data_IF_902858013143
#
_entry.id   IF_902858013143
#
_cell.length_a   1.000
_cell.length_b   1.000
_cell.length_c   1.000
_cell.angle_alpha   90.00
_cell.angle_beta   90.00
_cell.angle_gamma   90.00
#
_symmetry.space_group_name_H-M   'P 1'
#
loop_
_entity.id
_entity.type
_entity.pdbx_description
1 polymer ?
#
# COMPACT_ATOMS: atom_id res chain seq x y z
N UNK A 1 -6.44 -12.94 -11.55
CA UNK A 1 -7.54 -11.45 -10.63
C UNK A 1 -6.84 -10.73 -10.61
N UNK A 2 -6.96 -9.44 -10.65
CA UNK A 2 -6.38 -8.30 -10.90
C UNK A 2 -6.01 -7.49 -9.43
N UNK A 3 -4.94 -7.58 -9.05
CA UNK A 3 -4.31 -7.43 -7.49
C UNK A 3 -4.64 -6.21 -7.19
N UNK A 4 -5.32 -5.03 -8.10
CA UNK A 4 -6.19 -4.11 -7.79
C UNK A 4 -7.10 -4.21 -7.09
N UNK A 5 -8.27 -5.53 -8.29
CA UNK A 5 -9.51 -5.48 -7.49
C UNK A 5 -9.29 -6.28 -6.26
N UNK A 6 -8.15 -6.71 -6.08
CA UNK A 6 -7.97 -7.62 -4.22
C UNK A 6 -7.73 -6.64 -3.55
N UNK A 7 -6.93 -5.81 -3.47
CA UNK A 7 -6.73 -4.48 -2.76
C UNK A 7 -7.93 -3.48 -2.49
N UNK A 8 -8.61 -3.31 -3.26
CA UNK A 8 -10.08 -2.44 -3.60
C UNK A 8 -10.85 -3.30 -2.71
N UNK A 9 -11.40 -5.04 -3.24
CA UNK A 9 -12.04 -5.65 -2.12
C UNK A 9 -11.40 -5.61 -0.59
N UNK A 10 -10.75 -6.04 -0.58
CA UNK A 10 -10.27 -5.62 1.27
C UNK A 10 -10.25 -4.60 1.90
N UNK A 11 -9.95 -3.32 0.96
CA UNK A 11 -10.39 -2.15 1.52
C UNK A 11 -11.79 -1.92 1.81
N UNK A 12 -12.92 -2.80 0.99
CA UNK A 12 -14.09 -2.52 0.90
C UNK A 12 -14.72 -3.59 1.99
N UNK A 13 -14.37 -4.80 2.44
CA UNK A 13 -14.41 -5.29 3.76
C UNK A 13 -14.13 -4.69 5.03
N UNK A 14 -13.10 -3.73 4.40
CA UNK A 14 -12.35 -3.22 6.41
C UNK A 14 -13.54 -2.09 6.60
N UNK A 15 -14.08 -1.48 5.55
CA UNK A 15 -15.01 0.06 5.59
C UNK A 15 -15.91 -1.15 5.99
N UNK A 16 -16.60 -1.82 5.43
CA UNK A 16 -18.11 -2.62 6.13
C UNK A 16 -17.70 -2.94 7.10
N UNK A 17 -16.72 -3.73 7.76
CA UNK A 17 -16.55 -3.69 9.19
C UNK A 17 -16.62 -2.49 10.90
N UNK A 18 -15.96 -1.63 9.83
CA UNK A 18 -15.95 -0.38 10.60
C UNK A 18 -17.46 0.19 10.97
N UNK A 19 -18.02 -0.03 9.64
CA UNK A 19 -19.40 0.28 9.56
C UNK A 19 -20.10 -0.13 10.24
N UNK A 20 -20.25 -1.45 10.29
CA UNK A 20 -21.03 -2.41 11.31
C UNK A 20 -20.80 -2.22 12.77
N UNK A 21 -19.30 -1.71 12.90
CA UNK A 21 -19.15 -1.25 14.37
C UNK A 21 -19.43 -0.16 14.84
N UNK A 22 -20.37 0.66 14.27
CA UNK A 22 -20.80 2.08 14.99
C UNK A 22 -21.97 1.65 15.73
N UNK A 23 -22.12 2.61 16.72
CA UNK A 23 -23.41 2.45 18.10
C UNK A 23 -24.80 2.42 17.16
N UNK A 24 -24.87 3.00 15.53
CA UNK A 24 -26.34 2.71 15.26
C UNK A 24 -26.72 1.84 14.72
N UNK A 25 -25.28 1.29 13.95
CA UNK A 25 -25.21 -0.89 13.54
C UNK A 25 -25.44 -1.83 14.29
N UNK A 26 -24.83 -1.56 15.22
CA UNK A 26 -24.42 -2.20 16.37
C UNK A 26 -26.40 -2.23 17.25
N UNK A 27 -27.58 -1.59 17.24
CA UNK A 27 -28.29 -1.71 17.42
C UNK A 27 -29.48 -2.51 16.97
N UNK A 28 -29.04 -2.23 15.46
CA UNK A 28 -29.80 -2.83 14.90
C UNK A 28 -29.77 -4.53 14.34
N UNK A 29 -28.37 -4.38 14.29
CA UNK A 29 -28.04 -5.84 14.13
C UNK A 29 -27.80 -6.85 15.20
N UNK A 30 -28.86 -8.33 14.94
CA UNK A 30 -29.10 -8.81 16.44
C UNK A 30 -27.83 -9.71 16.20
N UNK A 31 -27.56 -10.05 17.09
CA UNK A 31 -26.47 -10.54 17.87
C UNK A 31 -25.23 -9.70 18.39
N UNK A 32 -25.05 -8.50 17.16
CA UNK A 32 -24.16 -7.92 17.76
C UNK A 32 -23.86 -6.91 19.02
N UNK A 33 -25.19 -6.64 19.49
CA UNK A 33 -25.41 -6.24 20.68
C UNK A 33 -25.58 -6.48 21.81
N UNK A 34 -25.04 -7.92 21.73
CA UNK A 34 -24.81 -8.82 22.75
C UNK A 34 -23.41 -9.26 22.95
N UNK A 35 -22.31 -8.92 21.94
CA UNK A 35 -20.90 -8.73 21.71
C UNK A 35 -20.27 -7.58 22.85
N UNK A 36 -18.92 -8.35 23.35
CA UNK A 36 -18.87 -7.49 24.85
C UNK A 36 -17.75 -6.44 23.98
N UNK A 37 -17.81 -4.82 24.30
CA UNK A 37 -17.40 -3.90 24.44
C UNK A 37 -15.72 -3.93 23.92
N UNK A 38 -14.65 -4.72 24.27
CA UNK A 38 -14.09 -4.79 23.76
C UNK A 38 -13.76 -5.95 22.60
N UNK A 39 -14.41 -7.23 22.22
CA UNK A 39 -14.74 -7.17 20.84
C UNK A 39 -15.11 -6.29 20.02
N UNK A 40 -15.62 -5.61 19.84
CA UNK A 40 -16.15 -4.16 19.31
C UNK A 40 -14.84 -3.81 19.01
N UNK A 41 -14.07 -3.56 19.71
CA UNK A 41 -13.13 -2.81 19.64
C UNK A 41 -11.77 -3.48 18.72
N UNK A 42 -11.79 -4.82 18.69
CA UNK A 42 -10.78 -5.87 17.81
C UNK A 42 -11.65 -5.51 16.36
N UNK A 43 -13.25 -5.86 16.02
CA UNK A 43 -13.51 -5.46 15.23
C UNK A 43 -12.98 -4.48 14.16
N UNK A 44 -12.94 -3.06 15.22
CA UNK A 44 -12.37 -1.78 14.24
C UNK A 44 -11.00 -1.79 13.74
N UNK A 45 -10.14 -2.56 15.03
CA UNK A 45 -9.04 -2.23 14.89
C UNK A 45 -8.72 -3.09 13.47
N UNK A 46 -8.93 -4.16 13.34
CA UNK A 46 -9.18 -5.41 12.48
C UNK A 46 -9.55 -4.47 10.99
N UNK A 47 -10.65 -3.76 11.00
CA UNK A 47 -11.23 -2.90 9.78
C UNK A 47 -10.46 -1.97 9.62
N UNK A 48 -9.42 -1.13 10.48
CA UNK A 48 -8.66 0.04 9.83
C UNK A 48 -7.23 -0.72 9.41
N UNK A 49 -7.00 -2.20 9.75
CA UNK A 49 -5.36 -2.67 9.15
C UNK A 49 -6.26 -3.20 7.66
N UNK A 50 -7.35 -3.70 7.76
CA UNK A 50 -7.61 -3.95 6.05
C UNK A 50 -7.91 -3.01 5.24
N UNK A 51 -8.44 -2.05 5.82
CA UNK A 51 -8.49 -0.45 4.76
C UNK A 51 -6.83 -0.21 4.42
N UNK A 52 -6.56 0.46 5.32
CA UNK A 52 -4.64 0.56 5.60
C UNK A 52 -4.10 -0.27 4.28
N UNK A 53 -4.36 -2.14 4.90
CA UNK A 53 -3.50 -3.09 3.46
C UNK A 53 -4.06 -2.92 2.02
N UNK A 54 -5.42 -2.68 2.05
CA UNK A 54 -5.92 -2.50 0.64
C UNK A 54 -6.06 -1.48 -0.07
N UNK A 55 -5.53 -0.06 0.68
CA UNK A 55 -4.99 0.92 -0.24
C UNK A 55 -3.42 0.84 -0.31
N UNK A 56 -3.03 0.22 0.42
CA UNK A 56 -1.17 -0.07 -0.06
C UNK A 56 -1.32 -0.70 -1.22
N UNK A 57 -2.17 -1.99 -0.91
CA UNK A 57 -1.79 -3.26 -2.27
C UNK A 57 -2.69 -2.20 -3.44
N UNK A 58 -3.54 -1.06 -3.66
CA UNK A 58 -4.09 -0.89 -5.04
C UNK A 58 -2.49 0.62 -5.15
N UNK A 59 -1.96 0.99 -4.40
CA UNK A 59 -0.88 1.77 -4.51
C UNK A 59 0.72 1.09 -4.93
N UNK A 60 0.67 0.27 -4.64
CA UNK A 60 2.00 -0.17 -4.61
C UNK A 60 1.89 -1.04 -6.10
N UNK A 61 0.94 -1.14 -6.61
CA UNK A 61 0.42 -1.45 -7.77
C UNK A 61 -0.03 -0.67 -8.98
N UNK A 62 -0.07 0.63 -8.79
CA UNK A 62 -0.11 1.62 -9.69
C UNK A 62 1.29 2.20 -9.89
N UNK A 63 2.19 2.28 -8.71
CA UNK A 63 3.79 2.12 -8.91
C UNK A 63 4.40 0.92 -9.92
N UNK A 64 4.15 0.20 -10.02
CA UNK A 64 4.74 -1.06 -11.02
C UNK A 64 4.82 -0.86 -12.59
N UNK A 65 4.28 0.53 -12.78
CA UNK A 65 4.15 0.71 -14.19
C UNK A 65 5.33 2.08 -14.68
N UNK A 66 5.59 2.31 -13.20
CA UNK A 66 6.71 3.97 -13.32
C UNK A 66 7.87 3.81 -12.84
N UNK A 67 7.75 2.83 -11.55
CA UNK A 67 9.32 2.90 -10.85
C UNK A 67 9.62 1.50 -10.69
N UNK A 68 9.11 0.21 -11.69
CA UNK A 68 9.86 -0.94 -12.01
C UNK A 68 10.91 -0.86 -12.57
N UNK A 69 11.32 0.09 -13.30
CA UNK A 69 12.25 0.24 -14.16
C UNK A 69 13.11 1.67 -14.12
N UNK A 70 13.04 2.09 -12.68
CA UNK A 70 13.99 3.53 -12.62
C UNK A 70 14.47 3.17 -10.81
N UNK A 71 14.76 1.82 -10.56
CA UNK A 71 15.61 1.42 -9.39
C UNK A 71 16.62 1.33 -9.58
N UNK A 72 17.34 2.76 -10.72
CA UNK A 72 18.61 2.99 -10.59
C UNK A 72 18.96 3.65 -9.54
N UNK A 73 19.89 2.48 -8.32
CA UNK A 73 20.39 3.06 -7.63
C UNK A 73 21.24 4.34 -8.13
N UNK A 74 21.12 5.46 -8.05
CA UNK A 74 21.72 6.53 -8.32
C UNK A 74 23.67 6.49 -8.00
N UNK A 75 24.26 5.45 -7.80
CA UNK A 75 25.46 5.58 -7.46
C UNK A 75 25.83 6.10 -8.92
N UNK A 76 25.96 7.69 -8.62
CA UNK A 76 26.68 8.74 -9.33
C UNK A 76 26.09 8.42 -10.88
N UNK A 77 26.68 9.50 -11.91
CA UNK A 77 26.69 9.50 -13.19
C UNK A 77 28.01 8.61 -14.04
N UNK A 78 28.20 8.04 -14.54
CA UNK A 78 28.96 7.53 -15.63
C UNK A 78 29.68 8.89 -16.20
N UNK A 79 30.46 9.49 -15.81
CA UNK A 79 31.33 10.58 -16.97
C UNK A 79 32.25 10.07 -17.69
N UNK A 80 32.37 9.85 -19.22
CA UNK A 80 33.79 9.37 -19.55
C UNK A 80 35.13 10.43 -19.53
N UNK A 81 36.16 9.73 -19.12
CA UNK A 81 37.42 10.67 -19.13
C UNK A 81 37.83 10.30 -20.78
N UNK A 82 38.05 11.50 -21.09
CA UNK A 82 38.44 11.78 -22.72
C UNK A 82 40.22 12.15 -22.68
N UNK A 83 41.09 11.60 -23.58
CA UNK A 83 42.44 11.88 -23.45
C UNK A 83 42.28 12.36 -25.01
N UNK A 84 42.99 13.51 -25.27
CA UNK A 84 43.09 13.57 -27.07
C UNK A 84 41.76 13.21 -27.82
N UNK A 85 40.47 13.20 -27.81
CA UNK A 85 39.22 12.60 -28.17
C UNK A 85 38.98 11.43 -28.31
N UNK A 86 39.85 10.54 -27.66
CA UNK A 86 39.57 9.31 -27.07
C UNK A 86 39.04 9.02 -25.73
N UNK A 87 38.02 7.92 -25.34
CA UNK A 87 37.34 7.90 -24.09
C UNK A 87 38.65 6.81 -23.60
N UNK A 88 39.00 6.97 -22.69
CA UNK A 88 40.42 6.31 -21.92
C UNK A 88 39.77 5.84 -20.59
N UNK A 89 38.25 5.99 -20.08
CA UNK A 89 37.58 5.40 -18.85
C UNK A 89 36.45 6.11 -18.31
N UNK A 90 36.06 5.33 -17.54
CA UNK A 90 34.50 6.16 -16.88
C UNK A 90 34.64 6.49 -15.27
N UNK A 91 34.71 7.83 -15.06
CA UNK A 91 34.23 8.42 -13.74
C UNK A 91 32.88 8.50 -13.81
N UNK A 92 32.73 7.72 -11.83
CA UNK A 92 31.53 7.89 -11.38
C UNK A 92 31.56 9.58 -10.18
N UNK A 93 30.51 10.02 -10.67
CA UNK A 93 30.31 11.41 -10.12
C UNK A 93 29.26 11.37 -9.07
N UNK A 94 29.73 11.22 -7.83
CA UNK A 94 28.99 11.15 -6.66
C UNK A 94 28.32 12.44 -6.45
#
# INVERSE_FOLDING_TARGET
MNIKMIGFALAAIGMVLIFIATPNMIKIIPGLNQLDPSIIKYIIITGIICVGMGIILVMSTAEGKKHAYHHKTKMGEEVPIFHNKEIIGYRITK
#
